data_IF_523922023060
#
_entry.id   IF_523922023060
#
_cell.length_a   1.000
_cell.length_b   1.000
_cell.length_c   1.000
_cell.angle_alpha   90.00
_cell.angle_beta   90.00
_cell.angle_gamma   90.00
#
_symmetry.space_group_name_H-M   'P 1'
#
loop_
_entity.id
_entity.type
_entity.pdbx_description
1 polymer ?
#
# COMPACT_ATOMS: atom_id res chain seq x y z
N UNK A 1 5.14 9.57 -23.67
CA UNK A 1 4.02 10.54 -23.05
C UNK A 1 2.88 10.62 -24.14
N UNK A 2 3.02 10.85 -25.65
CA UNK A 2 2.03 10.92 -26.65
C UNK A 2 1.50 9.49 -26.83
N UNK A 3 1.88 8.53 -27.32
CA UNK A 3 1.47 6.64 -26.87
C UNK A 3 0.21 6.91 -26.18
N UNK A 4 0.73 6.94 -24.79
CA UNK A 4 0.35 6.24 -23.33
C UNK A 4 -1.30 7.41 -23.47
N UNK A 5 -0.93 8.77 -23.94
CA UNK A 5 -2.31 9.57 -23.99
C UNK A 5 -3.34 8.92 -24.90
N UNK A 6 -3.07 8.93 -25.96
CA UNK A 6 -3.68 8.03 -27.19
C UNK A 6 -4.51 6.99 -26.84
N UNK A 7 -3.36 5.60 -25.98
CA UNK A 7 -4.26 4.48 -25.24
C UNK A 7 -4.83 5.01 -24.01
N UNK A 8 -4.99 5.60 -23.45
CA UNK A 8 -5.52 6.35 -22.36
C UNK A 8 -6.85 6.61 -22.68
N UNK A 9 -7.01 8.06 -23.92
CA UNK A 9 -8.40 8.33 -24.05
C UNK A 9 -8.93 7.43 -25.33
N UNK A 10 -8.30 6.59 -25.91
CA UNK A 10 -9.03 5.28 -26.41
C UNK A 10 -9.92 4.32 -24.93
N UNK A 11 -9.21 4.25 -24.10
CA UNK A 11 -9.42 2.97 -23.13
C UNK A 11 -10.56 3.83 -22.41
N UNK A 12 -10.40 5.33 -21.98
CA UNK A 12 -11.29 5.80 -21.36
C UNK A 12 -12.80 5.76 -22.20
N UNK A 13 -13.08 5.79 -23.72
CA UNK A 13 -14.18 6.09 -24.77
C UNK A 13 -14.50 4.84 -24.42
N UNK A 14 -14.19 3.54 -24.31
CA UNK A 14 -15.13 1.96 -24.43
C UNK A 14 -15.18 1.41 -23.26
N UNK A 15 -14.48 2.23 -21.81
CA UNK A 15 -14.95 1.84 -20.81
C UNK A 15 -16.18 2.28 -20.14
N UNK A 16 -16.83 1.22 -20.01
CA UNK A 16 -18.39 1.20 -18.94
C UNK A 16 -18.58 1.58 -17.84
N UNK A 17 -17.59 0.86 -17.46
CA UNK A 17 -17.20 1.76 -15.64
C UNK A 17 -15.70 1.57 -14.80
N UNK A 18 -15.43 1.95 -14.23
CA UNK A 18 -14.21 2.04 -13.41
C UNK A 18 -14.54 1.69 -12.13
N UNK A 19 -13.75 1.38 -11.18
CA UNK A 19 -14.20 0.91 -9.57
C UNK A 19 -13.47 1.99 -8.90
N UNK A 20 -13.76 2.38 -8.01
CA UNK A 20 -13.22 3.04 -7.38
C UNK A 20 -13.34 2.92 -5.68
N UNK A 21 -12.60 3.14 -5.00
CA UNK A 21 -12.51 2.48 -3.74
C UNK A 21 -12.54 3.78 -2.48
N UNK A 22 -12.54 5.34 -2.92
CA UNK A 22 -13.16 6.30 -2.48
C UNK A 22 -13.52 7.36 -2.97
N UNK A 23 -14.33 8.21 -2.15
CA UNK A 23 -14.59 9.60 -2.62
C UNK A 23 -13.99 10.65 -3.23
N UNK A 24 -12.25 10.65 -2.79
CA UNK A 24 -11.38 11.21 -3.36
C UNK A 24 -11.11 11.63 -4.88
N UNK A 25 -11.09 9.67 -4.99
CA UNK A 25 -10.66 9.32 -6.22
C UNK A 25 -11.73 9.25 -7.27
N UNK A 26 -13.02 9.22 -6.69
CA UNK A 26 -14.21 9.83 -7.98
C UNK A 26 -14.07 10.16 -9.57
N UNK A 27 -13.83 11.63 -8.74
CA UNK A 27 -13.17 12.85 -9.93
C UNK A 27 -12.48 12.80 -10.23
N UNK A 28 -11.55 12.43 -10.02
CA UNK A 28 -9.55 11.80 -10.21
C UNK A 28 -10.10 11.28 -11.50
N UNK A 29 -10.81 10.13 -11.46
CA UNK A 29 -10.69 9.16 -12.07
C UNK A 29 -11.68 9.20 -13.41
N UNK A 30 -12.59 10.37 -13.39
CA UNK A 30 -12.80 11.06 -14.70
C UNK A 30 -12.02 11.92 -15.60
N UNK A 31 -11.75 12.47 -14.95
CA UNK A 31 -10.38 13.61 -15.53
C UNK A 31 -9.03 12.42 -15.98
N UNK A 32 -8.53 11.72 -14.87
CA UNK A 32 -7.38 11.14 -15.32
C UNK A 32 -7.56 10.00 -16.40
N UNK A 33 -8.47 9.78 -16.70
CA UNK A 33 -8.55 7.98 -17.77
C UNK A 33 -9.66 8.52 -18.71
N UNK A 34 -9.99 9.93 -19.04
CA UNK A 34 -10.43 10.68 -19.88
C UNK A 34 -12.39 9.68 -20.41
N UNK A 35 -12.58 9.09 -19.20
CA UNK A 35 -14.03 8.48 -19.32
C UNK A 35 -14.99 9.01 -20.04
N UNK A 36 -16.05 8.19 -20.69
CA UNK A 36 -16.65 8.77 -21.30
C UNK A 36 -17.92 8.88 -20.52
N UNK A 37 -18.94 10.05 -21.41
CA UNK A 37 -20.11 10.46 -20.13
C UNK A 37 -21.24 9.41 -19.18
N UNK A 38 -21.32 8.81 -19.92
CA UNK A 38 -22.19 7.34 -19.99
C UNK A 38 -21.20 6.07 -18.79
N UNK A 39 -20.12 6.38 -19.22
CA UNK A 39 -19.16 5.74 -17.52
C UNK A 39 -19.70 5.88 -16.32
N UNK A 40 -19.73 4.62 -15.45
CA UNK A 40 -20.42 4.44 -14.28
C UNK A 40 -18.82 4.65 -13.14
N UNK A 41 -19.03 5.27 -12.31
CA UNK A 41 -17.93 5.12 -11.33
C UNK A 41 -18.77 4.41 -10.18
N UNK A 42 -17.64 2.88 -10.39
CA UNK A 42 -18.49 1.77 -9.27
C UNK A 42 -17.93 2.00 -7.82
N UNK A 43 -18.51 3.01 -6.64
CA UNK A 43 -18.37 2.74 -5.30
C UNK A 43 -17.78 1.93 -5.11
N UNK A 44 -17.64 0.85 -4.93
CA UNK A 44 -17.93 -0.18 -4.48
C UNK A 44 -16.39 -0.89 -3.46
N UNK A 45 -15.17 -0.07 -3.63
CA UNK A 45 -13.80 -0.39 -3.01
C UNK A 45 -13.52 -1.60 -4.07
N UNK A 46 -11.89 -1.93 -3.49
CA UNK A 46 -11.04 -2.35 -4.42
C UNK A 46 -11.14 -3.62 -4.10
N UNK A 47 -11.27 -4.85 -5.34
CA UNK A 47 -11.47 -6.35 -4.99
C UNK A 47 -10.15 -7.42 -3.95
N UNK A 48 -9.37 -6.54 -4.69
CA UNK A 48 -7.93 -7.14 -3.67
C UNK A 48 -8.12 -6.38 -2.41
N UNK A 49 -8.82 -5.91 -1.95
CA UNK A 49 -8.91 -5.39 -0.27
C UNK A 49 -9.97 -6.20 0.26
N UNK A 50 -10.98 -7.23 -0.67
CA UNK A 50 -12.14 -7.79 0.28
C UNK A 50 -11.18 -9.15 1.00
N UNK A 51 -9.89 -9.67 0.92
CA UNK A 51 -8.78 -10.46 1.61
C UNK A 51 -8.38 -9.40 2.45
N UNK A 52 -7.63 -8.58 2.81
CA UNK A 52 -7.14 -7.69 3.92
C UNK A 52 -8.53 -8.00 4.71
N UNK A 53 -9.59 -6.99 4.29
CA UNK A 53 -10.67 -6.86 5.30
C UNK A 53 -11.16 -7.97 5.90
N UNK A 54 -11.60 -9.05 5.11
CA UNK A 54 -12.06 -10.03 5.69
C UNK A 54 -11.28 -11.01 6.63
N UNK A 55 -9.91 -10.73 6.77
CA UNK A 55 -8.94 -12.04 7.26
C UNK A 55 -8.05 -11.06 8.27
N UNK A 56 -8.34 -9.65 8.18
CA UNK A 56 -7.67 -8.77 9.63
C UNK A 56 -7.45 -9.58 10.83
N UNK A 57 -8.13 -10.01 11.74
CA UNK A 57 -8.49 -10.48 12.73
C UNK A 57 -8.21 -12.38 12.88
N UNK A 58 -8.13 -12.94 11.30
CA UNK A 58 -8.00 -14.21 11.36
C UNK A 58 -6.65 -14.84 11.49
N UNK A 59 -6.69 -15.35 13.29
CA UNK A 59 -5.08 -15.46 13.63
C UNK A 59 -4.65 -16.52 12.96
N UNK A 60 -5.52 -17.66 12.73
CA UNK A 60 -5.07 -19.15 12.00
C UNK A 60 -4.63 -18.77 10.92
N UNK A 61 -4.85 -17.96 9.99
CA UNK A 61 -4.19 -17.30 8.67
C UNK A 61 -3.12 -17.01 8.94
N UNK A 62 -2.90 -16.04 9.66
CA UNK A 62 -1.85 -15.12 10.22
C UNK A 62 -0.87 -15.77 10.39
N UNK A 63 -0.78 -17.47 11.69
CA UNK A 63 -0.37 -17.91 11.93
C UNK A 63 0.73 -18.71 10.81
N UNK A 64 -0.89 -19.30 9.90
CA UNK A 64 -0.31 -20.36 9.30
C UNK A 64 0.49 -19.42 7.79
N UNK A 65 0.54 -18.22 7.39
CA UNK A 65 1.49 -17.64 6.60
C UNK A 65 2.64 -17.32 6.82
N UNK A 66 2.62 -16.83 8.25
CA UNK A 66 4.17 -16.62 9.56
C UNK A 66 4.91 -18.23 9.50
N UNK A 67 4.24 -19.02 9.83
CA UNK A 67 4.88 -20.35 9.50
C UNK A 67 5.68 -20.64 8.46
N UNK A 68 4.50 -20.67 6.97
CA UNK A 68 5.29 -20.85 5.62
C UNK A 68 6.42 -19.90 5.48
N UNK A 69 6.59 -18.53 5.90
CA UNK A 69 7.80 -17.90 5.55
C UNK A 69 8.65 -17.91 6.63
N UNK A 70 8.45 -19.07 7.74
CA UNK A 70 9.57 -18.84 8.69
C UNK A 70 9.68 -17.71 9.65
N UNK A 71 8.51 -17.13 9.99
CA UNK A 71 8.38 -16.16 10.95
C UNK A 71 7.88 -16.62 12.48
N UNK A 72 8.81 -16.28 13.52
CA UNK A 72 8.13 -16.61 14.72
C UNK A 72 6.65 -15.68 15.20
N UNK A 73 5.64 -16.87 15.80
CA UNK A 73 4.23 -16.62 15.90
C UNK A 73 4.13 -15.13 16.88
N UNK A 74 5.08 -14.74 17.51
CA UNK A 74 5.50 -13.81 18.42
C UNK A 74 5.92 -12.52 17.98
N UNK A 75 6.92 -12.39 17.15
CA UNK A 75 7.73 -11.46 15.98
C UNK A 75 6.23 -10.50 16.03
N UNK A 76 7.17 -8.73 16.07
CA UNK A 76 6.65 -8.07 15.20
C UNK A 76 7.08 -8.03 14.29
N UNK A 77 6.23 -7.94 12.99
CA UNK A 77 6.61 -8.21 11.39
C UNK A 77 6.59 -7.04 10.91
N UNK A 78 7.37 -6.18 10.22
CA UNK A 78 7.22 -4.68 9.50
C UNK A 78 7.71 -5.06 7.87
N UNK A 79 6.50 -4.96 7.14
CA UNK A 79 6.72 -4.61 5.79
C UNK A 79 6.92 -3.71 5.00
N UNK A 80 8.10 -3.61 4.61
CA UNK A 80 8.59 -2.72 3.63
C UNK A 80 8.59 -3.02 1.61
N UNK A 81 7.80 -2.06 1.48
CA UNK A 81 6.86 -2.51 0.04
C UNK A 81 7.09 -0.88 -0.73
N UNK A 82 8.47 -0.58 -1.03
CA UNK A 82 8.49 0.84 -1.63
C UNK A 82 8.30 0.68 -3.32
N UNK A 83 8.08 2.05 -3.79
CA UNK A 83 7.37 2.12 -5.60
C UNK A 83 8.30 1.69 -6.24
N UNK A 84 8.61 1.05 -7.46
CA UNK A 84 9.52 0.92 -8.21
C UNK A 84 9.89 2.78 -8.97
N UNK A 85 11.11 2.84 -9.23
CA UNK A 85 11.80 3.84 -10.07
C UNK A 85 12.25 3.46 -11.34
N UNK A 86 11.27 4.27 -12.54
CA UNK A 86 11.80 3.77 -13.81
C UNK A 86 12.98 3.75 -14.40
N UNK A 87 13.49 5.07 -13.49
CA UNK A 87 15.06 4.98 -14.17
C UNK A 87 15.63 4.02 -13.03
N UNK A 88 15.41 3.40 -12.38
CA UNK A 88 16.58 2.38 -12.16
C UNK A 88 17.19 2.49 -11.02
N UNK A 89 17.20 4.29 -10.26
CA UNK A 89 17.77 4.36 -9.05
C UNK A 89 17.46 3.88 -8.32
N UNK A 90 18.50 3.63 -7.21
CA UNK A 90 18.43 3.06 -5.71
C UNK A 90 18.12 3.92 -4.77
N UNK A 91 18.50 5.26 -4.39
CA UNK A 91 18.40 6.18 -3.10
C UNK A 91 16.76 5.95 -2.39
N UNK A 92 15.94 5.81 -3.31
CA UNK A 92 14.43 5.34 -2.79
C UNK A 92 14.48 4.60 -1.64
N UNK A 93 15.41 3.38 -2.05
CA UNK A 93 15.29 2.51 -1.27
C UNK A 93 16.68 2.39 -0.55
N UNK A 94 17.24 2.47 0.28
CA UNK A 94 18.52 2.82 1.37
C UNK A 94 17.82 3.39 2.49
N UNK A 95 16.67 2.58 2.88
CA UNK A 95 16.33 2.85 4.12
C UNK A 95 17.71 1.49 4.97
N UNK A 96 17.81 2.17 6.59
CA UNK A 96 18.78 1.54 7.27
C UNK A 96 17.84 0.68 7.99
N UNK A 97 17.65 -0.97 7.09
CA UNK A 97 16.87 -2.01 7.88
C UNK A 97 17.09 -2.13 9.05
N UNK A 98 18.06 -2.27 9.69
CA UNK A 98 18.85 -2.91 11.03
C UNK A 98 18.54 -1.93 12.01
N UNK A 99 18.54 -0.43 11.68
CA UNK A 99 18.31 0.78 12.50
C UNK A 99 16.79 0.68 12.67
N UNK A 100 16.04 0.62 11.65
CA UNK A 100 14.71 0.54 11.72
C UNK A 100 13.92 -0.59 12.11
N UNK A 101 14.87 -1.97 12.06
CA UNK A 101 14.09 -2.88 13.00
C UNK A 101 14.01 -2.66 14.22
N UNK A 102 15.21 -2.74 15.11
CA UNK A 102 15.92 -2.05 16.25
C UNK A 102 14.81 -1.44 16.71
N UNK A 103 14.36 0.08 15.77
CA UNK A 103 13.47 0.59 16.49
C UNK A 103 12.25 0.33 16.78
N UNK A 104 11.55 -0.65 15.72
CA UNK A 104 10.67 -1.39 16.14
C UNK A 104 10.73 -2.42 17.15
N UNK A 105 11.62 -2.98 17.48
CA UNK A 105 11.38 -3.74 18.42
C UNK A 105 12.15 -3.14 20.24
N UNK A 106 12.72 -2.35 19.98
CA UNK A 106 12.33 -1.39 21.41
C UNK A 106 11.46 -0.38 21.35
N UNK A 107 10.10 -0.39 20.80
CA UNK A 107 9.38 0.61 20.66
C UNK A 107 8.23 -0.59 20.98
N UNK A 108 7.90 -1.86 20.57
CA UNK A 108 6.86 -3.01 21.07
C UNK A 108 7.46 -4.19 21.80
N UNK A 109 8.91 -3.84 22.05
CA UNK A 109 9.51 -4.56 22.82
C UNK A 109 8.72 -6.07 22.65
N UNK A 110 9.24 -6.48 21.65
CA UNK A 110 8.97 -7.65 20.63
C UNK A 110 9.61 -7.96 19.75
N UNK A 111 10.62 -9.34 19.36
CA UNK A 111 11.71 -9.76 18.17
C UNK A 111 11.33 -9.04 16.99
N UNK A 112 11.82 -8.33 16.38
CA UNK A 112 11.04 -7.72 14.77
C UNK A 112 11.68 -8.56 13.75
N UNK A 113 11.03 -8.92 12.67
CA UNK A 113 11.10 -9.15 11.45
C UNK A 113 11.16 -8.18 10.53
N UNK A 114 12.05 -8.25 9.26
CA UNK A 114 11.78 -7.16 8.30
C UNK A 114 11.22 -7.68 6.79
N UNK A 115 10.12 -8.24 6.46
CA UNK A 115 10.00 -8.42 4.87
C UNK A 115 10.07 -7.14 4.02
N UNK A 116 10.85 -7.48 3.12
CA UNK A 116 11.25 -7.05 2.19
C UNK A 116 10.86 -6.92 0.14
N UNK A 117 10.08 -6.42 0.24
CA UNK A 117 9.18 -6.76 -1.31
C UNK A 117 9.53 -5.53 -1.86
N UNK A 118 10.47 -5.72 -2.84
CA UNK A 118 10.75 -4.75 -4.04
C UNK A 118 9.58 -5.22 -4.98
N UNK A 119 9.52 -4.10 -5.63
CA UNK A 119 8.54 -4.57 -7.19
C UNK A 119 9.03 -5.71 -8.27
N UNK A 120 9.04 -6.57 -8.66
CA UNK A 120 9.51 -7.29 -9.85
C UNK A 120 10.72 -6.70 -11.09
N UNK A 121 10.13 -5.83 -10.99
CA UNK A 121 11.13 -4.62 -11.98
C UNK A 121 12.80 -4.40 -11.23
N UNK A 122 12.35 -4.29 -9.88
CA UNK A 122 13.62 -3.51 -9.40
C UNK A 122 14.50 -5.08 -8.13
N UNK A 123 14.06 -6.14 -9.17
CA UNK A 123 15.22 -7.11 -8.90
C UNK A 123 16.70 -7.16 -8.59
N UNK A 124 17.27 -6.22 -9.47
CA UNK A 124 18.99 -5.70 -9.62
C UNK A 124 19.39 -4.89 -8.14
N UNK A 125 18.24 -4.29 -7.88
CA UNK A 125 18.53 -3.58 -6.69
C UNK A 125 18.16 -4.42 -5.57
N UNK A 126 17.81 -5.28 -5.40
CA UNK A 126 18.26 -6.38 -3.94
C UNK A 126 19.55 -6.86 -3.99
N UNK A 127 20.18 -6.52 -4.64
CA UNK A 127 21.61 -6.95 -4.25
C UNK A 127 22.65 -5.54 -3.52
N UNK A 128 21.46 -5.02 -3.68
CA UNK A 128 22.20 -3.76 -2.88
C UNK A 128 21.80 -3.55 -1.13
N UNK A 129 20.98 -4.66 -1.14
CA UNK A 129 20.06 -4.82 0.59
C UNK A 129 21.15 -6.36 1.34
N UNK A 130 21.23 -5.57 2.57
CA UNK A 130 21.93 -7.19 3.34
C UNK A 130 20.94 -7.24 4.16
N UNK A 131 20.85 -8.65 3.83
CA UNK A 131 19.90 -9.86 4.56
C UNK A 131 20.25 -10.05 5.91
N UNK A 132 19.52 -11.04 6.62
CA UNK A 132 20.09 -11.70 7.45
C UNK A 132 18.75 -12.60 7.64
N UNK A 133 18.61 -13.11 9.03
CA UNK A 133 17.92 -13.97 9.57
C UNK A 133 16.70 -13.30 9.67
N UNK A 134 16.61 -11.92 10.36
CA UNK A 134 15.33 -11.06 10.42
C UNK A 134 14.89 -10.15 9.68
N UNK A 135 15.94 -9.73 8.19
CA UNK A 135 15.68 -9.15 7.48
C UNK A 135 15.40 -9.80 6.27
N UNK A 136 14.10 -10.16 5.61
CA UNK A 136 13.98 -11.15 4.87
C UNK A 136 14.03 -10.72 3.41
N UNK A 137 14.48 -11.07 2.19
CA UNK A 137 13.61 -10.92 1.05
C UNK A 137 12.73 -11.46 0.37
N UNK A 138 11.60 -11.05 -0.05
CA UNK A 138 9.98 -11.15 -0.17
C UNK A 138 9.52 -10.97 -1.58
N UNK A 139 10.50 -10.24 -2.10
CA UNK A 139 10.52 -9.70 -3.69
C UNK A 139 9.66 -10.70 -4.76
N UNK A 140 10.33 -12.25 -3.95
CA UNK A 140 9.86 -12.90 -5.04
C UNK A 140 8.00 -13.97 -4.40
N UNK A 141 7.88 -13.47 -3.34
CA UNK A 141 6.46 -14.10 -3.30
C UNK A 141 5.50 -13.39 -3.68
N UNK A 142 4.54 -14.59 -3.84
CA UNK A 142 3.77 -14.08 -5.07
C UNK A 142 2.19 -13.34 -4.48
N UNK A 143 2.14 -13.34 -3.68
CA UNK A 143 1.10 -12.48 -2.67
C UNK A 143 1.38 -11.47 -2.09
N UNK A 144 1.13 -10.30 -2.05
CA UNK A 144 1.27 -9.19 -0.65
C UNK A 144 0.24 -9.30 -0.14
N UNK A 145 -1.01 -9.47 -0.42
CA UNK A 145 -1.94 -9.61 0.20
C UNK A 145 -1.56 -10.10 1.58
N UNK A 146 -0.99 -11.79 1.57
CA UNK A 146 -0.55 -12.50 2.32
C UNK A 146 0.61 -11.87 2.97
N UNK A 147 1.23 -11.32 2.37
CA UNK A 147 2.39 -10.36 3.31
C UNK A 147 1.60 -9.34 4.23
N UNK A 148 0.83 -8.97 3.67
CA UNK A 148 0.19 -7.64 4.27
C UNK A 148 -0.53 -8.42 5.76
N UNK A 149 -1.41 -9.61 5.70
CA UNK A 149 -1.95 -10.02 6.79
C UNK A 149 -0.92 -10.68 7.63
N UNK A 150 0.33 -10.90 7.19
CA UNK A 150 1.60 -11.44 8.21
C UNK A 150 1.75 -10.28 8.91
N UNK A 151 1.99 -9.12 8.34
CA UNK A 151 2.66 -8.01 9.48
C UNK A 151 1.64 -7.41 10.19
N UNK A 152 2.48 -7.37 11.28
CA UNK A 152 1.86 -5.76 11.88
C UNK A 152 1.40 -4.28 11.56
N UNK A 153 2.74 -4.00 10.62
CA UNK A 153 2.81 -2.54 10.09
C UNK A 153 3.47 -2.75 8.77
N UNK A 154 3.78 -1.72 8.07
CA UNK A 154 3.87 -1.05 6.76
C UNK A 154 4.63 -0.05 6.80
N UNK A 155 6.09 -0.14 6.04
CA UNK A 155 6.43 1.16 5.41
C UNK A 155 6.06 0.82 4.08
N UNK A 156 6.01 2.43 3.37
CA UNK A 156 5.94 2.54 1.79
C UNK A 156 6.37 4.04 1.53
N UNK A 157 6.15 3.99 0.53
CA UNK A 157 7.03 5.88 -0.09
C UNK A 157 5.50 6.32 -0.71
N UNK A 158 5.44 6.33 -2.14
CA UNK A 158 4.48 7.23 -2.87
C UNK A 158 3.28 6.09 -2.99
N UNK A 159 3.13 4.82 -2.54
CA UNK A 159 2.52 3.78 -3.06
C UNK A 159 1.04 3.89 -2.43
N UNK A 160 -0.44 3.37 -2.88
CA UNK A 160 -1.35 3.62 -2.40
C UNK A 160 -1.67 2.03 -1.39
N UNK A 161 -0.27 1.15 -1.44
CA UNK A 161 -0.50 -0.15 -0.66
C UNK A 161 -0.72 0.36 0.79
N UNK A 162 0.06 1.62 1.50
CA UNK A 162 -0.05 1.77 2.64
C UNK A 162 -2.22 2.26 2.76
N UNK A 163 -2.26 2.69 2.17
CA UNK A 163 -4.26 2.52 1.88
C UNK A 163 -4.74 1.00 2.55
N UNK A 164 -4.40 0.64 1.03
CA UNK A 164 -5.01 -1.04 1.32
C UNK A 164 -4.23 -1.85 2.81
N UNK A 165 -3.11 -1.35 3.00
CA UNK A 165 -3.12 -1.91 4.56
C UNK A 165 -4.02 -1.28 5.54
N UNK A 166 -3.85 0.13 5.78
CA UNK A 166 -4.84 0.82 6.71
C UNK A 166 -6.46 0.12 6.76
N UNK A 167 -6.61 -0.23 5.85
CA UNK A 167 -7.97 -0.59 5.72
C UNK A 167 -8.17 -2.15 6.65
N UNK A 168 -7.21 -2.18 7.29
CA UNK A 168 -6.67 -3.65 8.36
C UNK A 168 -7.03 -2.55 10.30
N UNK A 169 -7.14 -1.49 9.75
CA UNK A 169 -6.68 -0.80 11.08
C UNK A 169 -5.22 -0.98 11.61
N UNK A 170 -4.21 -1.42 10.84
CA UNK A 170 -2.92 -1.39 11.46
C UNK A 170 -2.07 -0.17 10.52
N UNK A 171 -0.76 -0.23 11.77
CA UNK A 171 -0.05 1.14 11.37
C UNK A 171 0.45 1.02 9.92
N UNK A 172 0.26 2.25 9.39
CA UNK A 172 1.35 2.30 8.18
C UNK A 172 2.01 3.74 8.49
N UNK A 173 3.43 3.21 7.85
CA UNK A 173 4.16 4.24 7.69
C UNK A 173 4.98 4.90 5.93
N UNK A 174 5.01 6.42 6.04
CA UNK A 174 5.39 6.89 4.65
C UNK A 174 6.91 7.44 4.84
N UNK A 175 7.78 6.60 4.22
CA UNK A 175 9.17 6.91 4.09
C UNK A 175 9.88 7.28 2.78
N UNK A 176 9.92 8.82 2.48
CA UNK A 176 9.97 9.07 0.77
C UNK A 176 11.52 9.72 0.75
N UNK A 177 12.49 8.41 0.95
CA UNK A 177 13.60 9.19 0.64
C UNK A 177 14.43 9.62 -0.34
N UNK A 178 13.72 9.83 -1.29
CA UNK A 178 14.57 10.05 -2.38
C UNK A 178 13.12 11.50 -2.90
N UNK A 179 12.18 12.43 -2.01
CA UNK A 179 11.00 13.08 -2.44
C UNK A 179 11.51 14.37 -3.48
N UNK A 180 11.92 14.65 -3.36
CA UNK A 180 12.62 15.84 -4.63
C UNK A 180 12.58 15.20 -5.89
N UNK A 181 13.83 13.90 -6.20
CA UNK A 181 13.74 13.26 -6.98
C UNK A 181 12.38 13.02 -7.57
N UNK A 182 11.48 11.89 -7.18
CA UNK A 182 10.33 11.80 -7.48
C UNK A 182 8.99 12.60 -7.83
N UNK A 183 9.53 13.79 -6.83
CA UNK A 183 8.52 15.25 -7.36
C UNK A 183 8.82 15.66 -9.00
N UNK A 184 10.39 15.53 -9.23
CA UNK A 184 10.65 15.96 -10.81
C UNK A 184 10.19 14.99 -11.71
N UNK A 185 10.64 13.60 -11.38
CA UNK A 185 10.48 12.95 -12.34
C UNK A 185 8.85 12.28 -12.51
N UNK A 186 7.96 12.21 -11.54
CA UNK A 186 6.67 11.43 -11.41
C UNK A 186 5.56 12.24 -10.99
N UNK A 187 6.00 13.75 -10.40
CA UNK A 187 5.47 14.09 -9.49
C UNK A 187 4.12 13.56 -8.37
N UNK A 188 4.24 14.28 -7.82
CA UNK A 188 2.76 13.91 -6.81
C UNK A 188 1.37 15.02 -6.71
N UNK A 189 0.38 14.65 -6.08
CA UNK A 189 -0.58 15.11 -5.54
C UNK A 189 -1.06 16.12 -4.30
N UNK A 190 -0.73 17.51 -4.26
CA UNK A 190 -0.87 18.04 -3.10
C UNK A 190 -1.55 17.23 -1.77
N UNK A 191 -2.62 16.40 -2.30
CA UNK A 191 -3.19 15.19 -1.27
C UNK A 191 -2.15 14.47 -0.09
N UNK A 192 -0.93 14.14 -0.94
CA UNK A 192 0.07 13.47 -0.87
C UNK A 192 0.47 14.03 0.77
N UNK A 193 0.63 15.42 0.76
CA UNK A 193 1.23 15.88 2.40
C UNK A 193 -0.06 15.91 2.98
N UNK A 194 -1.08 15.61 3.01
CA UNK A 194 -2.36 15.65 3.96
C UNK A 194 -2.56 14.49 4.48
N UNK A 195 -2.10 12.95 3.96
CA UNK A 195 -2.12 11.73 4.41
C UNK A 195 -2.09 11.59 5.87
N UNK A 196 -3.32 10.98 6.86
CA UNK A 196 -2.99 10.36 7.76
C UNK A 196 -1.63 9.75 8.43
N UNK A 197 -0.84 9.34 7.91
CA UNK A 197 0.36 8.25 8.28
C UNK A 197 1.48 8.72 8.38
N UNK A 198 2.19 8.86 9.27
CA UNK A 198 3.54 9.54 9.77
C UNK A 198 4.44 9.42 8.80
N UNK A 199 4.63 10.85 8.14
CA UNK A 199 5.75 10.95 6.97
C UNK A 199 7.16 11.31 7.43
N UNK A 200 8.07 10.97 6.61
CA UNK A 200 9.36 10.74 6.68
C UNK A 200 10.43 11.07 5.66
N UNK A 201 11.17 11.63 5.70
CA UNK A 201 12.21 12.17 4.90
C UNK A 201 13.42 11.37 4.73
N UNK A 202 13.95 10.57 5.54
CA UNK A 202 15.36 10.16 6.07
C UNK A 202 15.13 9.13 7.22
N UNK A 203 16.06 8.35 7.08
CA UNK A 203 16.05 7.22 8.05
C UNK A 203 15.85 7.94 9.61
N UNK A 204 16.55 8.82 9.94
CA UNK A 204 16.61 9.42 11.59
C UNK A 204 15.23 10.40 12.19
N UNK A 205 14.28 10.70 10.82
CA UNK A 205 13.07 11.07 11.55
C UNK A 205 11.95 9.49 11.42
N UNK A 206 12.10 8.76 10.46
CA UNK A 206 11.68 7.69 10.53
C UNK A 206 11.78 6.79 11.84
N UNK A 207 13.46 6.81 12.36
CA UNK A 207 13.28 6.33 13.52
C UNK A 207 12.62 6.80 14.42
N UNK A 208 12.88 8.38 14.79
CA UNK A 208 12.16 8.95 15.63
C UNK A 208 10.55 9.37 16.10
N UNK A 209 10.00 8.85 14.35
CA UNK A 209 8.86 8.39 14.57
C UNK A 209 7.77 7.33 15.24
N UNK A 210 9.07 6.42 14.84
CA UNK A 210 8.58 4.59 15.35
C UNK A 210 8.61 4.54 16.78
N UNK A 211 10.31 5.27 17.81
CA UNK A 211 10.31 5.46 18.44
C UNK A 211 9.10 6.38 19.69
N UNK A 212 8.60 7.32 18.89
CA UNK A 212 7.70 8.08 19.54
C UNK A 212 6.16 7.63 19.43
N UNK A 213 5.88 7.03 18.21
CA UNK A 213 4.56 6.21 18.27
C UNK A 213 3.83 6.24 18.92
N UNK A 214 2.56 6.07 18.97
CA UNK A 214 1.40 6.48 19.44
C UNK A 214 0.16 5.50 19.01
N UNK A 215 -0.25 4.91 18.88
CA UNK A 215 -0.76 4.08 18.35
C UNK A 215 -2.75 4.79 18.27
N UNK A 216 -3.11 5.32 19.44
CA UNK A 216 -4.24 5.47 19.77
C UNK A 216 -4.34 6.99 19.07
N UNK A 217 -3.28 8.11 19.25
CA UNK A 217 -2.90 9.31 18.22
C UNK A 217 -3.49 8.91 17.01
N UNK A 218 -2.70 7.80 16.40
CA UNK A 218 -2.86 6.89 14.81
C UNK A 218 -4.29 6.85 14.47
N UNK A 219 -4.65 6.56 15.42
CA UNK A 219 -6.13 5.20 15.38
C UNK A 219 -7.30 6.89 14.91
N UNK A 220 -7.32 7.50 15.76
CA UNK A 220 -7.91 8.87 15.63
C UNK A 220 -7.82 9.73 14.59
N UNK A 221 -6.00 9.91 13.95
CA UNK A 221 -6.08 10.66 13.35
C UNK A 221 -6.25 9.38 11.52
N UNK A 222 -6.41 8.46 11.54
CA UNK A 222 -7.04 8.04 10.78
C UNK A 222 -8.25 7.48 10.43
N UNK A 223 -8.94 7.76 11.31
CA UNK A 223 -10.41 7.76 11.20
C UNK A 223 -11.05 9.05 11.26
N UNK A 224 -10.48 10.04 11.70
CA UNK A 224 -10.81 11.35 11.20
C UNK A 224 -10.58 11.63 10.04
N UNK A 225 -9.52 10.95 9.06
CA UNK A 225 -9.23 11.66 7.71
C UNK A 225 -10.16 10.63 6.96
N UNK A 226 -10.55 9.45 7.24
CA UNK A 226 -11.68 8.76 6.50
C UNK A 226 -12.78 9.28 6.83
N UNK A 227 -13.31 9.84 7.88
CA UNK A 227 -14.39 10.88 8.19
C UNK A 227 -14.75 11.81 6.91
N UNK A 228 -13.76 12.60 6.70
CA UNK A 228 -13.65 13.33 5.60
C UNK A 228 -13.59 13.00 4.36
N UNK A 229 -12.78 12.07 3.95
CA UNK A 229 -12.23 10.92 2.46
C UNK A 229 -12.96 9.25 2.53
N UNK A 230 -14.09 9.43 2.79
CA UNK A 230 -15.12 8.53 3.36
C UNK A 230 -14.10 7.25 1.84
N UNK A 231 -13.92 5.80 2.26
CA UNK A 231 -13.34 4.76 1.49
C UNK A 231 -14.65 3.92 0.97
N UNK A 232 -14.59 3.05 0.44
CA UNK A 232 -16.04 2.16 -0.20
C UNK A 232 -15.86 0.74 -0.02
N UNK A 233 -14.15 0.40 0.37
CA UNK A 233 -13.87 -0.84 1.15
C UNK A 233 -14.35 -1.46 2.51
N UNK A 234 -15.35 -2.50 1.96
CA UNK A 234 -15.99 -3.07 2.58
C UNK A 234 -15.92 -5.07 2.93
N UNK A 235 -15.11 -5.38 2.16
CA UNK A 235 -14.96 -6.58 1.93
C UNK A 235 -15.92 -7.45 1.12
N UNK A 236 -16.54 -6.91 0.01
CA UNK A 236 -17.41 -6.95 -0.59
C UNK A 236 -17.45 -6.58 -2.01
N UNK A 237 -16.22 -5.72 -2.19
CA UNK A 237 -15.90 -5.92 -3.51
C UNK A 237 -16.06 -6.50 -4.81
N UNK A 238 -15.40 -7.57 -4.50
CA UNK A 238 -15.72 -8.61 -5.85
C UNK A 238 -17.05 -8.95 -5.85
N UNK A 239 -17.78 -9.24 -4.99
CA UNK A 239 -19.21 -10.11 -5.52
C UNK A 239 -19.80 -8.84 -6.04
N UNK A 240 -19.70 -7.35 -5.21
CA UNK A 240 -20.48 -6.25 -6.26
C UNK A 240 -19.76 -5.87 -7.97
N UNK A 241 -19.02 -6.14 -8.26
CA UNK A 241 -17.95 -6.22 -9.62
C UNK A 241 -18.77 -7.30 -10.26
N UNK A 242 -18.81 -8.48 -9.86
CA UNK A 242 -19.41 -9.52 -10.54
C UNK A 242 -20.83 -9.07 -10.95
N UNK A 243 -21.77 -9.04 -10.09
CA UNK A 243 -22.94 -8.36 -10.11
C UNK A 243 -23.27 -7.47 -10.96
N UNK A 244 -22.60 -6.73 -10.87
CA UNK A 244 -22.81 -5.58 -12.07
C UNK A 244 -22.18 -5.79 -13.44
N UNK A 245 -21.22 -6.70 -13.83
CA UNK A 245 -20.90 -7.46 -14.82
C UNK A 245 -21.87 -8.27 -15.47
N UNK A 246 -22.68 -9.12 -14.61
CA UNK A 246 -23.83 -9.55 -14.95
C UNK A 246 -24.79 -9.28 -15.50
N UNK A 247 -25.59 -7.92 -14.58
CA UNK A 247 -26.12 -7.16 -15.23
C UNK A 247 -26.07 -6.69 -16.32
N UNK A 248 -24.99 -5.91 -16.51
CA UNK A 248 -24.69 -5.18 -17.78
C UNK A 248 -24.69 -6.29 -19.06
N UNK A 249 -24.55 -7.63 -18.88
CA UNK A 249 -24.68 -8.99 -19.73
C UNK A 249 -25.57 -9.44 -20.01
N UNK A 250 -26.72 -8.97 -19.44
CA UNK A 250 -28.23 -9.18 -19.70
C UNK A 250 -28.92 -7.77 -20.64
N UNK A 251 -28.27 -7.29 -20.35
CA UNK A 251 -29.03 -6.01 -20.78
C UNK A 251 -28.66 -4.96 -22.24
N UNK A 252 -27.62 -5.99 -22.95
CA UNK A 252 -26.87 -5.90 -24.03
C UNK A 252 -27.44 -7.47 -24.93
#
# INVERSE_FOLDING_TARGET
>A
KKEYLISAKHDGAITDGIISNSHLLDEQYKRAFWLNKDAKILKIGLPRNDFLINNADNKALITNIREKINIPSEAYVVLYAPTFRDDYTTNGYKLDFEKVRKAFETRFGKPCWMLIRLHPNARRQVNEIEFTSEIIDMTSYPDIQELSIASDVVISDYSSSVFDFSTMGKPAFICALDLQHYMETRGLLDEFFRFPFPFSESNEKLIEQICYFDENKYRVNLKNYFTKNPIYDKGDAAIKAVDWLLDKMKNN
#
